data_IF_326472294838
#
_entry.id   IF_326472294838
#
_cell.length_a   1.000
_cell.length_b   1.000
_cell.length_c   1.000
_cell.angle_alpha   90.00
_cell.angle_beta   90.00
_cell.angle_gamma   90.00
#
_symmetry.space_group_name_H-M   'P 1'
#
loop_
_entity.id
_entity.type
_entity.pdbx_description
1 polymer ?
#
# COMPACT_ATOMS: atom_id res chain seq x y z
N UNK A 1 30.49 -12.87 12.69
CA UNK A 1 29.84 -12.75 11.75
C UNK A 1 28.63 -11.58 11.75
N UNK A 2 28.72 -10.78 10.89
CA UNK A 2 27.49 -9.54 11.13
C UNK A 2 26.61 -10.54 10.10
N UNK A 3 25.09 -9.35 9.94
CA UNK A 3 23.61 -10.28 9.87
C UNK A 3 23.96 -8.89 8.96
N UNK A 4 24.29 -9.41 7.37
CA UNK A 4 24.02 -8.36 6.47
C UNK A 4 22.90 -8.15 6.18
N UNK A 5 21.84 -7.13 6.59
CA UNK A 5 20.13 -6.51 6.29
C UNK A 5 20.40 -6.71 4.87
N UNK A 6 19.48 -7.67 4.19
CA UNK A 6 19.68 -7.51 2.76
C UNK A 6 19.02 -6.14 1.98
N UNK A 7 19.69 -5.66 0.96
CA UNK A 7 18.85 -4.47 0.57
C UNK A 7 17.34 -4.62 0.32
N UNK A 8 17.28 -3.35 0.82
CA UNK A 8 15.73 -2.83 0.69
C UNK A 8 15.40 -3.04 -0.81
N UNK A 9 14.16 -4.36 -0.78
CA UNK A 9 13.47 -4.28 -1.40
C UNK A 9 13.21 -2.82 -2.36
N UNK A 10 13.05 -2.52 -3.57
CA UNK A 10 12.78 -1.13 -4.27
C UNK A 10 11.18 -1.68 -4.08
N UNK A 11 10.62 -0.82 -3.40
CA UNK A 11 9.08 -1.22 -2.87
C UNK A 11 8.68 -0.08 -4.02
N UNK A 12 7.66 -0.08 -4.53
CA UNK A 12 6.84 0.64 -5.26
C UNK A 12 5.58 1.83 -4.79
N UNK A 13 5.70 1.32 -3.44
CA UNK A 13 4.67 2.01 -2.55
C UNK A 13 5.24 2.71 -1.07
N UNK A 14 5.03 3.82 -0.28
CA UNK A 14 5.25 3.85 0.75
C UNK A 14 4.48 3.10 2.02
N UNK A 15 2.94 2.77 1.42
CA UNK A 15 1.98 1.86 2.65
C UNK A 15 1.27 1.38 1.64
N UNK A 16 1.10 0.24 1.85
CA UNK A 16 -0.32 -0.70 1.83
C UNK A 16 -1.39 -0.25 2.64
N UNK A 17 -3.13 0.22 2.56
CA UNK A 17 -3.58 0.32 3.44
C UNK A 17 -4.58 -0.76 3.41
N UNK A 18 -4.16 -1.52 4.32
CA UNK A 18 -5.71 -2.44 4.26
C UNK A 18 -6.83 -2.17 5.34
N UNK A 19 -7.92 -2.20 4.36
CA UNK A 19 -9.09 -1.81 4.96
C UNK A 19 -10.42 -2.59 4.71
N UNK A 20 -11.37 -2.11 5.62
CA UNK A 20 -12.82 -3.14 5.31
C UNK A 20 -13.57 -1.93 4.39
N UNK A 21 -14.41 -2.19 3.43
CA UNK A 21 -15.11 -1.80 2.55
C UNK A 21 -15.77 -0.42 3.19
N UNK A 22 -16.86 -0.33 4.59
CA UNK A 22 -17.46 0.11 5.42
C UNK A 22 -16.48 1.18 5.36
N UNK A 23 -15.17 1.41 5.47
CA UNK A 23 -14.08 3.00 5.37
C UNK A 23 -13.69 3.35 4.54
N UNK A 24 -14.12 2.65 3.69
CA UNK A 24 -13.44 3.18 1.95
C UNK A 24 -13.74 4.91 1.74
N UNK A 25 -14.74 5.02 2.13
CA UNK A 25 -15.10 6.68 1.95
C UNK A 25 -14.18 7.48 2.84
N UNK A 26 -13.96 7.19 4.22
CA UNK A 26 -12.81 7.82 4.80
C UNK A 26 -11.59 7.53 4.39
N UNK A 27 -11.15 6.15 3.79
CA UNK A 27 -10.08 6.08 3.21
C UNK A 27 -9.56 6.87 2.04
N UNK A 28 -10.29 7.04 1.22
CA UNK A 28 -10.25 7.49 0.09
C UNK A 28 -10.11 9.36 0.09
N UNK A 29 -10.93 9.68 0.50
CA UNK A 29 -11.38 11.25 1.25
C UNK A 29 -10.61 11.43 2.24
N UNK A 30 -10.25 11.18 3.50
CA UNK A 30 -9.08 11.76 4.32
C UNK A 30 -8.02 11.35 4.04
N UNK A 31 -7.55 10.17 3.98
CA UNK A 31 -6.04 9.47 4.17
C UNK A 31 -5.60 9.63 2.55
N UNK A 32 -6.30 9.89 1.66
CA UNK A 32 -5.75 9.82 0.53
C UNK A 32 -5.22 11.24 -0.04
N UNK A 33 -6.10 12.25 0.10
CA UNK A 33 -5.78 13.90 0.89
C UNK A 33 -4.51 14.15 1.79
N UNK A 34 -4.84 14.09 2.98
CA UNK A 34 -3.81 13.71 3.65
C UNK A 34 -2.44 13.22 3.36
N UNK A 35 -2.28 12.13 3.07
CA UNK A 35 -0.70 11.58 2.75
C UNK A 35 -0.56 11.25 1.28
N UNK A 36 -1.14 11.22 0.16
CA UNK A 36 -0.52 11.29 -0.91
C UNK A 36 -0.61 12.82 -1.99
N UNK A 37 -2.00 13.48 -1.50
CA UNK A 37 -2.01 14.65 -1.82
C UNK A 37 -1.26 15.97 -1.34
N UNK A 38 -0.31 15.48 -0.68
CA UNK A 38 -0.21 16.21 0.12
C UNK A 38 1.57 16.78 -0.32
N UNK A 39 2.12 18.06 0.22
CA UNK A 39 3.73 18.20 -0.34
C UNK A 39 4.79 16.93 -0.37
N UNK A 40 5.04 16.28 0.43
CA UNK A 40 5.89 15.01 0.99
C UNK A 40 5.38 14.19 -0.22
N UNK A 41 4.43 13.96 -0.86
CA UNK A 41 3.52 12.51 -1.65
C UNK A 41 3.81 11.18 -1.06
N UNK A 42 3.18 10.80 -0.54
CA UNK A 42 3.18 9.44 0.39
C UNK A 42 2.56 8.58 -1.29
N UNK A 43 3.18 7.99 -1.77
CA UNK A 43 2.40 6.69 -2.61
C UNK A 43 1.98 5.66 -1.74
N UNK A 44 0.77 5.61 -2.02
CA UNK A 44 0.03 4.28 -1.22
C UNK A 44 -0.96 3.35 -2.64
N UNK A 45 -0.60 1.83 -1.65
CA UNK A 45 -1.18 1.04 -2.56
C UNK A 45 -2.72 1.11 -1.86
N UNK A 46 -3.74 1.00 -2.61
CA UNK A 46 -4.84 1.11 -2.56
C UNK A 46 -5.76 -0.26 -3.22
N UNK A 47 -6.26 -1.44 -2.52
CA UNK A 47 -6.84 -2.86 -3.26
C UNK A 47 -7.90 -2.25 -4.34
N UNK A 48 -8.68 -1.28 -4.22
CA UNK A 48 -9.90 -0.49 -5.34
C UNK A 48 -9.12 -0.05 -6.29
N UNK A 49 -7.84 0.63 -6.62
CA UNK A 49 -7.20 1.40 -7.10
C UNK A 49 -6.39 0.86 -8.01
N UNK A 50 -4.93 0.05 -7.10
CA UNK A 50 -3.68 -0.38 -7.92
C UNK A 50 -3.78 -1.83 -8.00
N UNK A 51 -5.24 -2.39 -7.74
CA UNK A 51 -5.06 -3.96 -8.08
C UNK A 51 -5.69 -4.42 -9.93
N UNK A 52 -5.16 -4.95 -10.48
CA UNK A 52 -5.44 -5.24 -11.93
C UNK A 52 -6.68 -6.30 -12.16
N UNK A 53 -6.69 -6.03 -13.33
CA UNK A 53 -8.41 -6.74 -13.49
C UNK A 53 -7.53 -8.29 -13.93
N UNK A 54 -8.10 -9.45 -13.42
CA UNK A 54 -7.62 -10.96 -14.35
C UNK A 54 -6.31 -11.48 -13.38
N UNK A 55 -6.09 -11.07 -11.90
CA UNK A 55 -5.49 -12.26 -11.20
C UNK A 55 -5.75 -11.84 -10.07
N UNK A 56 -5.78 -12.99 -9.20
CA UNK A 56 -6.52 -13.37 -7.65
C UNK A 56 -6.72 -11.83 -6.86
N UNK A 57 -7.05 -11.58 -6.30
CA UNK A 57 -7.22 -10.79 -5.04
C UNK A 57 -6.13 -10.94 -3.91
N UNK A 58 -5.77 -12.32 -3.71
CA UNK A 58 -5.03 -12.82 -2.79
C UNK A 58 -3.33 -12.31 -3.16
N UNK A 59 -3.13 -12.81 -4.80
CA UNK A 59 -1.93 -12.38 -5.00
C UNK A 59 -1.41 -11.09 -5.31
N UNK A 60 -2.41 -9.65 -5.38
CA UNK A 60 -2.21 -8.54 -5.32
C UNK A 60 -2.20 -8.01 -4.07
N UNK A 61 -2.75 -8.94 -3.21
CA UNK A 61 -2.66 -8.36 -1.28
C UNK A 61 -0.62 -8.23 -1.65
N UNK A 62 -0.61 -10.08 -1.58
CA UNK A 62 1.01 -10.44 -1.62
C UNK A 62 1.82 -9.54 -2.24
N UNK A 63 1.71 -9.39 -3.67
CA UNK A 63 2.95 -8.97 -4.32
C UNK A 63 2.50 -7.55 -4.61
N UNK A 64 1.80 -6.82 -4.48
CA UNK A 64 1.46 -5.69 -4.79
C UNK A 64 1.13 -4.48 -3.47
N UNK A 65 0.64 -5.29 -2.73
CA UNK A 65 0.32 -4.72 -1.25
C UNK A 65 1.77 -4.76 -0.19
N UNK A 66 1.87 -5.63 0.19
CA UNK A 66 2.30 -6.37 1.45
C UNK A 66 4.28 -6.36 0.87
N UNK A 67 4.24 -6.59 -0.51
CA UNK A 67 5.87 -7.04 -0.76
C UNK A 67 6.23 -5.68 -1.55
N UNK A 68 5.17 -5.24 -1.63
CA UNK A 68 5.49 -3.81 -2.94
C UNK A 68 5.04 -2.67 -2.22
N UNK A 69 5.07 -2.21 -0.51
CA UNK A 69 5.06 -1.59 0.00
C UNK A 69 6.28 -1.54 1.08
N UNK A 70 6.55 0.09 1.88
CA UNK A 70 7.72 -0.38 3.10
C UNK A 70 6.91 -0.78 4.08
N UNK A 71 5.41 0.02 4.22
CA UNK A 71 4.84 -0.18 5.59
C UNK A 71 3.51 -0.93 5.33
N UNK A 72 2.53 -1.14 6.01
CA UNK A 72 1.13 -1.46 6.38
C UNK A 72 0.42 -0.93 6.80
N UNK A 73 -0.62 -0.58 7.16
CA UNK A 73 -1.84 0.21 7.65
C UNK A 73 -2.65 -0.55 7.56
N UNK A 74 -3.37 -0.75 8.51
CA UNK A 74 -4.79 -1.51 9.03
C UNK A 74 -5.68 -0.79 9.32
N UNK A 75 -6.83 -0.42 8.98
CA UNK A 75 -8.15 0.45 9.31
C UNK A 75 -9.26 -0.03 9.54
#
# INVERSE_FOLDING_TARGET
>A
KGYRTPPQQECTYDAFVDFHTYNEDRVMNEMMENLENCVLSIPLCLHMRDFQAGKSFASHIIDEGIMGSRKIIVV
#
